data_IF_470685435034
#
_entry.id   IF_470685435034
#
_cell.length_a   1.000
_cell.length_b   1.000
_cell.length_c   1.000
_cell.angle_alpha   90.00
_cell.angle_beta   90.00
_cell.angle_gamma   90.00
#
_symmetry.space_group_name_H-M   'P 1'
#
loop_
_entity.id
_entity.type
_entity.pdbx_description
1 polymer ?
#
# COMPACT_ATOMS: atom_id res chain seq x y z
N UNK A 1 -4.59 6.43 10.16
CA UNK A 1 -4.93 5.44 10.94
C UNK A 1 -4.80 4.00 9.57
N UNK A 2 -3.61 3.31 10.12
CA UNK A 2 -3.12 2.42 9.46
C UNK A 2 -3.58 0.99 9.82
N UNK A 3 -4.50 1.27 8.41
CA UNK A 3 -5.29 -0.03 8.39
C UNK A 3 -4.23 -1.44 8.44
N UNK A 4 -3.78 -1.86 8.96
CA UNK A 4 -3.30 -3.57 8.77
C UNK A 4 -4.57 -4.53 9.07
N UNK A 5 -4.97 -4.92 7.42
CA UNK A 5 -6.25 -6.10 7.38
C UNK A 5 -5.40 -6.61 7.58
N UNK A 6 -5.60 -7.67 8.37
CA UNK A 6 -4.92 -9.02 8.77
C UNK A 6 -6.22 -9.87 7.72
N UNK A 7 -5.52 -10.81 6.52
CA UNK A 7 -6.79 -11.99 5.82
C UNK A 7 -7.35 -12.58 6.15
N UNK A 8 -8.24 -12.55 7.59
CA UNK A 8 -9.16 -13.30 7.80
C UNK A 8 -10.58 -13.12 7.39
N UNK A 9 -10.81 -13.66 6.67
CA UNK A 9 -12.47 -13.72 6.34
C UNK A 9 -13.03 -13.32 5.82
N UNK A 10 -13.28 -12.65 4.51
CA UNK A 10 -14.30 -11.84 4.05
C UNK A 10 -14.36 -10.57 3.83
N UNK A 11 -12.85 -10.14 3.44
CA UNK A 11 -12.86 -8.05 3.61
C UNK A 11 -14.04 -7.77 2.70
N UNK A 12 -14.22 -6.39 3.12
CA UNK A 12 -15.34 -5.73 1.87
C UNK A 12 -14.44 -4.38 1.34
N UNK A 13 -14.81 -4.87 -0.17
CA UNK A 13 -13.75 -3.88 -0.92
C UNK A 13 -14.96 -2.59 -0.73
N UNK A 14 -13.90 -1.49 -0.40
CA UNK A 14 -14.64 -0.22 -0.22
C UNK A 14 -14.39 0.95 -1.32
N UNK A 15 -15.58 1.42 -1.91
CA UNK A 15 -15.62 2.54 -3.03
C UNK A 15 -15.67 3.57 -2.44
N UNK A 16 -15.22 4.75 -3.27
CA UNK A 16 -15.54 5.85 -2.64
C UNK A 16 -17.64 6.10 -3.26
N UNK A 17 -17.86 7.48 -3.03
CA UNK A 17 -19.32 7.74 -3.39
C UNK A 17 -19.29 7.78 -5.11
N UNK A 18 -18.48 7.97 -5.70
CA UNK A 18 -18.13 7.62 -7.43
C UNK A 18 -18.38 6.13 -7.44
N UNK A 19 -18.69 5.53 -7.08
CA UNK A 19 -17.99 3.90 -7.24
C UNK A 19 -16.22 3.76 -7.63
N UNK A 20 -15.85 4.42 -7.47
CA UNK A 20 -14.20 4.03 -7.61
C UNK A 20 -13.49 3.82 -6.62
N UNK A 21 -12.91 2.89 -6.50
CA UNK A 21 -11.95 1.95 -5.13
C UNK A 21 -11.17 3.69 -4.25
N UNK A 22 -11.43 3.45 -3.08
CA UNK A 22 -10.40 4.75 -2.25
C UNK A 22 -8.80 4.53 -2.81
N UNK A 23 -8.03 3.44 -2.52
CA UNK A 23 -7.22 2.94 -3.24
C UNK A 23 -7.00 1.79 -4.16
N UNK A 24 -6.01 1.79 -4.63
CA UNK A 24 -5.73 0.96 -5.75
C UNK A 24 -4.50 0.36 -5.63
N UNK A 25 -3.63 0.57 -4.62
CA UNK A 25 -2.46 0.30 -4.35
C UNK A 25 -2.29 0.09 -3.39
N UNK A 26 -2.80 -0.60 -1.87
CA UNK A 26 -2.74 -1.22 -1.97
C UNK A 26 -4.65 -1.08 -1.95
N UNK A 27 -4.97 -2.10 -2.34
CA UNK A 27 -6.65 -1.75 -2.32
C UNK A 27 -7.91 -1.40 -0.74
N UNK A 28 -8.65 -0.89 -1.09
CA UNK A 28 -9.01 -0.44 0.07
C UNK A 28 -10.04 -1.59 0.57
N UNK A 29 -9.22 -2.02 1.93
CA UNK A 29 -10.06 -3.46 1.87
C UNK A 29 -10.49 -3.03 3.85
N UNK A 30 -11.65 -3.41 4.26
CA UNK A 30 -12.11 -3.52 5.46
C UNK A 30 -12.23 -4.81 5.83
N UNK A 31 -12.15 -4.98 7.16
CA UNK A 31 -12.45 -6.33 7.78
C UNK A 31 -14.22 -6.17 7.87
N UNK A 32 -15.12 -7.45 7.63
CA UNK A 32 -16.44 -7.89 7.98
C UNK A 32 -17.12 -6.81 8.43
N UNK A 33 -16.35 -7.39 9.93
CA UNK A 33 -16.85 -6.30 11.06
C UNK A 33 -16.52 -4.43 11.08
N UNK A 34 -15.56 -4.11 10.03
CA UNK A 34 -15.64 -2.89 10.40
C UNK A 34 -16.80 -2.28 9.18
N UNK A 35 -16.83 -3.32 8.25
CA UNK A 35 -17.98 -3.04 7.06
C UNK A 35 -19.11 -2.73 7.79
N UNK A 36 -19.41 -4.29 8.16
CA UNK A 36 -20.94 -4.24 9.08
C UNK A 36 -21.28 -2.47 10.12
N UNK A 37 -20.12 -2.44 10.66
CA UNK A 37 -20.47 -1.11 11.62
C UNK A 37 -20.37 -0.02 11.02
N UNK A 38 -20.04 0.09 9.89
CA UNK A 38 -20.02 1.30 8.74
C UNK A 38 -21.49 1.30 8.26
N UNK A 39 -22.09 0.00 8.19
CA UNK A 39 -23.20 -0.12 7.49
C UNK A 39 -24.68 0.74 8.20
N UNK A 40 -24.24 -0.23 9.59
CA UNK A 40 -25.01 0.38 11.14
C UNK A 40 -24.89 1.95 11.41
N UNK A 41 -24.00 2.42 11.01
CA UNK A 41 -23.30 4.28 11.10
C UNK A 41 -24.08 4.71 10.46
N UNK A 42 -24.59 4.40 9.08
CA UNK A 42 -25.10 4.53 7.88
C UNK A 42 -23.78 5.63 7.10
N UNK A 43 -22.57 5.10 7.01
CA UNK A 43 -21.79 6.00 6.77
C UNK A 43 -21.69 5.61 5.64
N UNK A 44 -21.98 4.47 4.93
CA UNK A 44 -21.67 3.58 3.57
C UNK A 44 -23.16 2.48 3.07
N UNK A 45 -23.41 2.66 1.59
CA UNK A 45 -24.21 1.78 0.96
C UNK A 45 -23.45 0.34 0.71
N UNK A 46 -24.31 -1.02 0.64
CA UNK A 46 -23.78 -1.96 0.29
C UNK A 46 -24.22 -1.98 -1.33
N UNK A 47 -23.40 -2.41 -1.72
CA UNK A 47 -22.77 -2.54 -3.18
C UNK A 47 -23.06 -4.14 -3.72
N UNK A 48 -22.45 -5.07 -2.66
CA UNK A 48 -22.80 -6.42 -2.93
C UNK A 48 -22.54 -6.95 -1.49
N UNK A 49 -23.16 -8.44 -1.62
CA UNK A 49 -22.71 -9.12 -0.55
C UNK A 49 -22.05 -10.59 -1.11
N UNK A 50 -21.32 -11.03 0.08
CA UNK A 50 -20.80 -12.53 0.00
C UNK A 50 -22.38 -13.25 0.30
N UNK A 51 -22.29 -14.72 0.11
CA UNK A 51 -23.29 -15.32 0.26
C UNK A 51 -23.20 -16.29 1.53
N UNK A 52 -22.69 -15.26 2.29
CA UNK A 52 -22.51 -15.66 3.89
C UNK A 52 -23.30 -14.95 4.98
N UNK A 53 -24.15 -15.13 5.95
CA UNK A 53 -24.67 -14.56 6.79
C UNK A 53 -24.07 -14.41 8.64
N UNK A 54 -24.19 -13.22 9.24
CA UNK A 54 -23.72 -13.34 10.38
C UNK A 54 -25.32 -13.16 11.64
N UNK A 55 -25.09 -14.14 12.13
CA UNK A 55 -26.24 -13.42 13.04
C UNK A 55 -26.08 -13.28 14.47
N UNK A 56 -26.72 -11.92 15.51
CA UNK A 56 -26.96 -12.39 16.48
C UNK A 56 -28.61 -12.79 17.05
N UNK A 57 -28.54 -12.45 18.43
CA UNK A 57 -29.73 -12.76 18.94
C UNK A 57 -31.34 -12.52 18.68
N UNK A 58 -31.17 -11.29 17.78
CA UNK A 58 -32.09 -10.86 17.44
C UNK A 58 -31.82 -9.96 15.75
N UNK A 59 -31.17 -10.62 15.31
CA UNK A 59 -30.03 -9.37 13.97
C UNK A 59 -29.71 -10.51 13.00
N UNK A 60 -29.80 -10.51 11.39
CA UNK A 60 -29.38 -11.45 10.99
C UNK A 60 -28.98 -10.40 9.94
N UNK A 61 -27.81 -10.54 8.83
CA UNK A 61 -27.10 -9.91 8.30
C UNK A 61 -26.33 -10.46 7.61
N UNK A 62 -26.66 -10.47 5.59
CA UNK A 62 -25.52 -10.63 4.65
C UNK A 62 -24.52 -10.17 5.13
N UNK A 63 -23.33 -10.95 5.05
CA UNK A 63 -21.99 -9.96 4.80
C UNK A 63 -21.30 -9.00 3.49
N UNK A 64 -21.15 -7.82 3.83
CA UNK A 64 -21.23 -7.00 2.50
C UNK A 64 -19.29 -7.57 1.89
N UNK A 65 -19.86 -7.70 0.48
CA UNK A 65 -18.41 -7.81 0.19
C UNK A 65 -18.17 -6.46 -0.74
N UNK A 66 -18.77 -5.75 -1.12
CA UNK A 66 -18.52 -3.82 -1.78
C UNK A 66 -19.66 -3.50 -0.76
N UNK A 67 -18.38 -2.44 -0.58
CA UNK A 67 -19.36 -0.88 0.29
C UNK A 67 -19.46 0.20 -0.35
N UNK A 68 -20.00 1.27 -0.86
CA UNK A 68 -19.37 2.80 -1.49
C UNK A 68 -19.64 3.83 -0.21
N UNK A 69 -18.84 4.70 0.14
CA UNK A 69 -18.85 5.39 0.81
C UNK A 69 -20.67 6.48 0.65
N UNK A 70 -21.48 6.60 1.31
CA UNK A 70 -21.84 7.56 1.06
C UNK A 70 -21.73 9.37 0.62
N UNK A 71 -20.93 9.84 1.87
CA UNK A 71 -19.87 10.91 1.25
C UNK A 71 -18.47 11.06 0.40
N UNK A 72 -18.14 11.37 -0.48
CA UNK A 72 -17.47 11.84 -1.02
C UNK A 72 -15.81 12.06 -0.65
N UNK A 73 -15.21 11.04 -0.66
CA UNK A 73 -13.65 11.59 0.01
C UNK A 73 -12.58 12.12 -1.38
N UNK A 74 -12.06 13.08 -1.26
CA UNK A 74 -11.21 13.07 -2.26
C UNK A 74 -9.76 12.42 -2.18
N UNK A 75 -9.66 11.79 -2.91
CA UNK A 75 -8.05 11.48 -3.24
C UNK A 75 -6.91 11.55 -2.60
N UNK A 76 -6.63 11.17 -1.89
CA UNK A 76 -4.46 11.99 -1.96
C UNK A 76 -4.15 11.62 -2.98
N UNK A 77 -3.21 12.73 -3.77
CA UNK A 77 -2.74 12.72 -4.83
C UNK A 77 -0.95 12.21 -5.18
N UNK A 78 -1.16 11.98 -3.53
CA UNK A 78 0.50 11.52 -3.19
C UNK A 78 0.28 10.56 -1.65
N UNK A 79 0.81 9.30 -2.37
CA UNK A 79 0.63 7.81 -1.84
C UNK A 79 1.39 7.83 -0.89
N UNK A 80 0.82 7.07 0.65
CA UNK A 80 1.91 6.64 1.94
C UNK A 80 2.92 6.17 1.35
N UNK A 81 3.73 6.69 2.93
CA UNK A 81 5.16 6.18 2.66
C UNK A 81 4.67 4.77 3.02
N UNK A 82 5.00 3.67 2.15
CA UNK A 82 5.00 2.18 2.84
C UNK A 82 6.12 1.15 2.31
N UNK A 83 6.33 0.57 2.65
CA UNK A 83 7.18 -0.61 1.64
C UNK A 83 6.86 -1.36 0.38
N UNK A 84 5.35 -1.40 0.36
CA UNK A 84 5.08 -2.12 -0.58
C UNK A 84 4.86 -0.42 -1.86
N UNK A 85 4.67 1.20 -1.54
CA UNK A 85 4.23 1.77 -2.36
C UNK A 85 6.01 2.21 -2.85
N UNK A 86 7.17 1.93 -1.74
CA UNK A 86 8.52 1.98 -2.37
C UNK A 86 9.22 0.99 -3.60
N UNK A 87 8.75 -0.24 -3.09
CA UNK A 87 8.72 -1.37 -3.96
C UNK A 87 8.12 -1.32 -5.42
N UNK A 88 6.60 -0.64 -5.36
CA UNK A 88 5.75 -0.80 -6.46
C UNK A 88 6.63 0.79 -7.35
N UNK A 89 7.51 1.42 -6.71
CA UNK A 89 7.60 2.58 -7.26
C UNK A 89 9.05 2.56 -8.04
N UNK A 90 9.61 1.52 -7.27
CA UNK A 90 11.11 1.21 -7.73
C UNK A 90 10.86 -0.45 -8.51
N UNK A 91 9.81 -0.89 -9.21
CA UNK A 91 9.33 -1.94 -9.49
C UNK A 91 9.90 -3.04 -9.08
N UNK A 92 9.46 -3.33 -7.97
CA UNK A 92 9.86 -4.63 -7.23
C UNK A 92 11.31 -4.64 -7.45
N UNK A 93 12.49 -4.44 -8.21
CA UNK A 93 13.59 -4.63 -8.26
C UNK A 93 14.72 -3.54 -7.84
N UNK A 94 15.69 -3.95 -7.10
CA UNK A 94 16.78 -3.86 -6.41
C UNK A 94 17.77 -2.57 -7.45
N UNK A 95 17.40 -1.26 -7.33
CA UNK A 95 17.96 0.00 -7.50
C UNK A 95 19.55 -0.17 -8.08
N UNK A 96 20.22 -1.39 -7.33
CA UNK A 96 21.81 -1.44 -7.61
C UNK A 96 21.89 -2.17 -9.12
N UNK A 97 21.29 -3.21 -9.04
CA UNK A 97 21.83 -4.61 -9.78
C UNK A 97 20.32 -5.51 -10.27
N UNK A 98 19.31 -4.84 -10.10
CA UNK A 98 18.09 -4.80 -10.96
C UNK A 98 17.39 -6.75 -9.95
N UNK A 99 18.27 -7.15 -9.26
CA UNK A 99 17.90 -8.43 -8.70
C UNK A 99 16.28 -8.26 -7.91
N UNK A 100 15.07 -9.20 -8.05
CA UNK A 100 13.29 -8.85 -7.66
C UNK A 100 13.77 -9.51 -6.49
N UNK A 101 14.05 -10.41 -5.97
CA UNK A 101 14.66 -11.64 -4.38
C UNK A 101 14.87 -10.56 -3.18
N UNK A 102 14.26 -10.87 -2.01
CA UNK A 102 14.73 -10.42 -0.98
C UNK A 102 15.09 -9.09 -0.79
N UNK A 103 14.12 -7.98 -1.40
CA UNK A 103 14.30 -6.72 -1.13
C UNK A 103 13.96 -5.80 0.18
N UNK A 104 15.09 -5.10 0.39
CA UNK A 104 14.58 -3.94 1.62
C UNK A 104 14.79 -2.73 1.39
N UNK A 105 15.07 -1.77 2.25
CA UNK A 105 14.83 -0.58 2.51
C UNK A 105 16.52 -0.32 2.21
N UNK A 106 17.18 0.36 1.45
CA UNK A 106 18.35 1.16 1.49
C UNK A 106 18.35 2.62 2.05
N UNK A 107 18.85 3.15 2.58
CA UNK A 107 18.68 4.67 2.83
C UNK A 107 20.04 5.07 1.82
N UNK A 108 20.11 5.97 1.36
CA UNK A 108 21.05 6.44 0.08
C UNK A 108 21.80 7.39 1.28
N UNK A 109 21.41 8.26 2.01
CA UNK A 109 21.99 8.86 3.42
C UNK A 109 21.98 8.16 4.51
N UNK A 110 22.91 6.95 4.86
CA UNK A 110 22.40 6.20 6.03
C UNK A 110 21.92 6.70 7.23
N UNK A 111 21.26 6.12 8.18
CA UNK A 111 20.31 6.55 9.00
C UNK A 111 21.57 7.14 10.70
N UNK A 112 22.55 6.25 10.69
CA UNK A 112 23.67 6.73 11.56
C UNK A 112 24.52 7.92 10.70
N UNK A 113 24.44 8.37 9.85
CA UNK A 113 24.42 9.92 9.11
C UNK A 113 23.49 10.65 9.15
N UNK A 114 22.52 10.65 9.77
CA UNK A 114 21.40 11.97 9.61
C UNK A 114 20.13 11.61 8.91
N UNK A 115 20.29 10.28 7.95
CA UNK A 115 19.16 9.86 6.91
C UNK A 115 17.92 9.75 7.70
N UNK A 116 16.79 10.06 7.08
CA UNK A 116 15.78 10.08 7.10
C UNK A 116 14.92 9.28 6.17
N UNK A 117 13.92 8.33 6.68
CA UNK A 117 13.06 6.96 6.16
C UNK A 117 11.98 8.33 5.09
N UNK A 118 12.69 8.82 4.20
CA UNK A 118 11.62 9.17 3.08
C UNK A 118 11.81 8.77 1.21
N UNK A 119 10.84 9.37 1.02
CA UNK A 119 10.17 8.84 -0.30
C UNK A 119 12.16 9.89 -1.16
N UNK A 120 12.54 10.72 -0.95
CA UNK A 120 13.79 10.99 -1.74
C UNK A 120 15.05 10.71 -1.17
N UNK A 121 15.35 9.39 0.73
CA UNK A 121 16.31 8.97 0.64
C UNK A 121 16.29 7.58 0.66
N UNK A 122 15.18 6.60 0.33
CA UNK A 122 14.68 5.85 0.42
C UNK A 122 14.89 4.55 -1.03
N UNK A 123 15.27 3.64 -1.61
CA UNK A 123 15.33 2.49 -2.65
C UNK A 123 15.17 0.93 -2.31
N UNK A 124 14.82 0.45 -2.90
CA UNK A 124 14.28 -0.64 -2.41
C UNK A 124 16.17 -1.49 -3.46
N UNK A 125 16.92 -2.18 -2.54
CA UNK A 125 17.99 -2.81 -2.70
C UNK A 125 17.31 -4.40 -2.20
N UNK A 126 18.05 -5.58 -2.89
CA UNK A 126 18.39 -6.61 -2.05
C UNK A 126 19.41 -6.77 -1.46
N UNK A 127 19.45 -7.44 -0.45
CA UNK A 127 20.00 -7.93 0.71
C UNK A 127 22.02 -7.76 0.94
N UNK A 128 21.95 -8.50 -0.60
CA UNK A 128 23.40 -8.37 -0.41
C UNK A 128 24.04 -7.48 -1.18
N UNK A 129 23.18 -6.34 -1.91
CA UNK A 129 23.43 -5.05 -2.25
C UNK A 129 23.27 -3.98 -1.23
N UNK A 130 22.42 -4.16 0.01
CA UNK A 130 22.46 -3.33 0.58
C UNK A 130 23.48 -3.64 2.18
N UNK A 131 23.98 -4.73 2.21
CA UNK A 131 25.05 -5.22 3.36
C UNK A 131 26.45 -4.47 2.32
N UNK A 132 26.24 -4.79 1.13
CA UNK A 132 27.74 -4.32 0.74
C UNK A 132 28.14 -2.69 0.79
N UNK A 133 26.65 -1.63 0.48
CA UNK A 133 26.48 -0.28 0.47
C UNK A 133 27.14 -0.58 2.03
N UNK A 134 26.24 -0.97 3.04
CA UNK A 134 26.28 -0.39 4.41
C UNK A 134 25.84 0.90 4.87
N UNK A 135 26.97 1.62 5.70
CA UNK A 135 26.76 3.07 6.33
C UNK A 135 27.27 4.00 5.38
N UNK A 136 27.41 3.69 4.02
CA UNK A 136 28.39 4.46 2.84
C UNK A 136 27.28 5.16 2.70
N UNK A 137 27.68 6.44 2.08
CA UNK A 137 27.05 7.36 0.92
C UNK A 137 27.45 6.54 -0.13
N UNK A 138 26.36 6.56 -1.83
CA UNK A 138 26.68 6.10 -2.61
C UNK A 138 27.81 6.56 -3.73
N UNK A 139 28.54 7.52 -3.24
CA UNK A 139 30.07 8.00 -3.79
C UNK A 139 30.95 7.24 -2.69
N UNK A 140 30.85 7.05 -1.57
CA UNK A 140 32.24 6.42 -0.54
C UNK A 140 31.70 4.65 -1.39
N UNK A 141 30.62 4.31 -1.74
CA UNK A 141 30.56 2.94 -1.81
C UNK A 141 30.49 2.69 -3.38
N UNK A 142 31.02 3.57 -4.06
CA UNK A 142 30.58 3.90 -5.73
C UNK A 142 29.24 2.92 -6.29
N UNK A 143 28.41 3.05 -5.50
CA UNK A 143 26.85 2.55 -6.01
C UNK A 143 26.14 3.49 -5.77
N UNK A 144 25.45 3.75 -7.03
CA UNK A 144 24.42 4.49 -7.91
C UNK A 144 23.15 3.89 -7.79
N UNK A 145 21.64 4.86 -7.15
CA UNK A 145 20.78 3.84 -8.18
C UNK A 145 20.77 3.59 -9.11
N UNK A 146 19.71 3.22 -10.01
CA UNK A 146 19.28 3.26 -11.22
C UNK A 146 18.71 4.52 -11.65
N UNK A 147 17.69 4.76 -10.87
CA UNK A 147 16.84 6.19 -10.59
C UNK A 147 16.76 6.33 -8.99
N UNK A 148 17.58 7.58 -8.91
CA UNK A 148 17.25 8.73 -7.98
C UNK A 148 15.96 8.58 -7.08
N UNK A 149 15.69 8.32 -5.82
CA UNK A 149 14.47 8.44 -5.39
C UNK A 149 13.74 9.04 -5.26
N UNK A 150 12.48 9.66 -5.52
CA UNK A 150 11.56 10.38 -5.68
C UNK A 150 10.12 10.34 -4.55
N UNK A 151 9.40 10.90 -4.64
CA UNK A 151 8.18 10.97 -4.25
C UNK A 151 7.40 10.96 -5.35
N UNK A 152 6.42 9.49 -5.83
CA UNK A 152 5.76 9.19 -6.71
C UNK A 152 4.30 9.93 -6.60
N UNK A 153 3.46 10.04 -7.48
CA UNK A 153 2.18 10.40 -7.26
C UNK A 153 1.37 9.09 -7.58
N UNK A 154 0.36 9.54 -6.76
CA UNK A 154 -0.83 7.99 -7.21
C UNK A 154 -0.81 7.61 -8.55
N UNK A 155 -1.01 8.49 -9.66
CA UNK A 155 -0.62 8.22 -11.13
C UNK A 155 0.72 6.81 -11.57
N UNK A 156 1.51 7.54 -10.87
CA UNK A 156 2.76 6.91 -10.79
C UNK A 156 2.80 5.71 -10.66
N UNK A 157 2.17 5.17 -9.62
CA UNK A 157 2.43 3.78 -8.85
C UNK A 157 1.22 3.17 -9.32
N UNK A 158 0.38 3.66 -9.68
CA UNK A 158 -0.78 3.18 -10.80
C UNK A 158 0.00 2.37 -12.21
N UNK A 159 0.29 2.97 -12.85
CA UNK A 159 1.27 2.77 -14.51
C UNK A 159 2.21 1.38 -14.01
N UNK A 160 3.08 1.79 -12.78
CA UNK A 160 3.75 0.50 -12.72
C UNK A 160 2.96 -0.70 -12.06
N UNK A 161 2.29 -0.33 -10.99
CA UNK A 161 0.98 -1.69 -10.61
C UNK A 161 0.57 -2.77 -11.96
N UNK A 162 0.15 -1.90 -13.01
CA UNK A 162 -0.83 -2.65 -14.03
C UNK A 162 0.37 -3.35 -14.67
N UNK A 163 1.68 -3.35 -14.32
CA UNK A 163 3.07 -4.27 -14.60
C UNK A 163 3.38 -5.60 -13.70
N UNK A 164 2.12 -5.49 -12.56
CA UNK A 164 2.54 -6.40 -11.40
C UNK A 164 1.46 -6.33 -10.67
N UNK A 165 0.76 -7.26 -11.33
CA UNK A 165 -0.78 -7.65 -10.85
C UNK A 165 -0.57 -8.74 -9.47
N UNK A 166 -1.69 -8.18 -8.30
CA UNK A 166 -0.97 -8.84 -7.14
C UNK A 166 -1.35 -10.20 -7.24
#
# INVERSE_FOLDING_TARGET
MNVHVSPSGFPALVLNADFRPLSYYPLSLWSWQDAIKAVFLERVNIVANYDRAVHSPSFEMKLPSVVSLKTFVKPSTHPAFTRFNVFLRDRFSCQYCGERDDLTFDHLLPRSRGGHTTWNNVVAACSPCNLRKGNLTPNEAKMWPSQMPFQPTVHHLHRNGRLFPP
#
